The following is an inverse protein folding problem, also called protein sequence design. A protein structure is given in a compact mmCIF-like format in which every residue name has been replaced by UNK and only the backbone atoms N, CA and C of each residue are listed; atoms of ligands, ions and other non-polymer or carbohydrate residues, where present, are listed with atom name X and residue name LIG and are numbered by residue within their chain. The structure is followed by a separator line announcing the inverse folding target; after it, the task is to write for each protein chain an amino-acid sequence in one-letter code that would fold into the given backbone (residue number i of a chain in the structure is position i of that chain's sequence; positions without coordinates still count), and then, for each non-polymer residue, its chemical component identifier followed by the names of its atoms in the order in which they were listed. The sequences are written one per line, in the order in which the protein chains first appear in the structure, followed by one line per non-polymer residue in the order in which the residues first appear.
data_IF_008201411703
#
_entry.id   IF_008201411703
#
_cell.length_a   1.000
_cell.length_b   1.000
_cell.length_c   1.000
_cell.angle_alpha   90.00
_cell.angle_beta   90.00
_cell.angle_gamma   90.00
#
_symmetry.space_group_name_H-M   'P 1'
#
loop_
_entity.id
_entity.type
_entity.pdbx_description
1 polymer ?
#
# COMPACT_ATOMS: atom_id res chain seq x y z
N UNK A 1 -3.33 2.55 -13.76
CA UNK A 1 -2.36 2.79 -12.91
C UNK A 1 -2.17 3.64 -12.27
N UNK A 2 -2.03 4.99 -13.14
CA UNK A 2 -1.75 6.41 -13.03
C UNK A 2 -2.43 7.03 -11.81
N UNK A 3 -3.76 6.72 -11.92
CA UNK A 3 -5.25 6.78 -10.70
C UNK A 3 -4.55 6.63 -9.35
N UNK A 4 -4.07 5.14 -8.96
CA UNK A 4 -3.54 4.49 -8.13
C UNK A 4 -2.25 5.38 -7.53
N UNK A 5 -1.61 5.44 -8.32
CA UNK A 5 -0.18 6.21 -7.54
C UNK A 5 -0.41 7.91 -7.54
N UNK A 6 -1.51 8.24 -7.82
CA UNK A 6 -1.65 10.13 -7.76
C UNK A 6 -2.45 9.78 -5.91
N UNK A 7 -3.54 8.81 -5.92
CA UNK A 7 -4.28 9.21 -5.09
C UNK A 7 -4.13 7.93 -4.12
N UNK A 8 -3.37 7.01 -4.00
CA UNK A 8 -2.81 5.63 -2.89
C UNK A 8 -3.13 6.42 -1.16
N UNK A 9 -2.21 7.28 -0.81
CA UNK A 9 -2.46 8.27 0.05
C UNK A 9 -3.45 8.10 0.55
N UNK A 10 -4.79 8.51 -0.08
CA UNK A 10 -6.16 8.81 0.96
C UNK A 10 -6.72 7.52 1.02
N UNK A 11 -7.60 7.75 1.27
CA UNK A 11 -9.23 6.90 1.66
C UNK A 11 -9.83 5.63 0.07
N UNK A 12 -8.39 5.57 -0.77
CA UNK A 12 -8.90 5.23 -2.15
C UNK A 12 -9.44 3.83 -1.78
N UNK A 13 -11.05 3.75 -2.62
CA UNK A 13 -11.67 2.16 -2.53
C UNK A 13 -11.52 2.19 -3.95
N UNK A 14 -11.82 0.66 -4.25
CA UNK A 14 -11.63 0.26 -5.55
C UNK A 14 -12.93 0.76 -5.94
N UNK A 15 -14.00 0.78 -5.64
CA UNK A 15 -15.37 1.62 -6.49
C UNK A 15 -14.98 3.00 -6.71
N UNK A 16 -13.69 3.68 -6.17
CA UNK A 16 -13.37 4.94 -6.98
C UNK A 16 -12.48 4.57 -7.98
N UNK A 17 -11.95 3.75 -8.10
CA UNK A 17 -10.90 3.45 -9.06
C UNK A 17 -11.79 3.10 -10.51
N UNK A 18 -12.63 1.85 -10.17
CA UNK A 18 -13.86 1.96 -10.93
C UNK A 18 -14.59 2.72 -11.89
N UNK A 19 -15.21 3.74 -10.90
CA UNK A 19 -16.03 4.78 -11.56
C UNK A 19 -14.87 5.64 -12.18
N UNK A 20 -13.86 6.17 -12.16
CA UNK A 20 -12.86 7.18 -12.97
C UNK A 20 -12.62 6.04 -14.09
N UNK A 21 -12.72 5.13 -14.00
CA UNK A 21 -12.68 4.23 -15.33
C UNK A 21 -13.52 3.90 -16.45
N UNK A 22 -14.75 4.28 -15.58
CA UNK A 22 -15.85 3.73 -16.89
C UNK A 22 -16.86 2.54 -16.46
N UNK A 23 -16.12 2.22 -15.60
CA UNK A 23 -16.45 0.49 -15.57
C UNK A 23 -17.16 0.21 -14.26
N UNK A 24 -17.90 -0.68 -14.31
CA UNK A 24 -18.41 -1.50 -13.46
C UNK A 24 -17.26 -2.09 -12.57
N UNK A 25 -17.57 -2.29 -10.85
CA UNK A 25 -17.07 -2.66 -9.92
C UNK A 25 -16.52 -4.10 -10.50
N UNK A 26 -17.35 -4.72 -10.14
CA UNK A 26 -17.09 -6.24 -10.93
C UNK A 26 -16.34 -6.97 -11.72
N UNK A 27 -16.77 -6.04 -12.57
CA UNK A 27 -16.27 -6.17 -13.85
C UNK A 27 -14.86 -6.11 -13.66
N UNK A 28 -14.86 -4.45 -13.57
CA UNK A 28 -13.14 -4.02 -13.02
C UNK A 28 -11.99 -4.73 -12.28
N UNK A 29 -13.09 -5.74 -11.40
CA UNK A 29 -12.12 -6.30 -10.28
C UNK A 29 -11.54 -7.89 -11.22
N UNK A 30 -12.25 -8.06 -11.95
CA UNK A 30 -12.43 -9.35 -12.94
C UNK A 30 -10.97 -9.32 -13.74
N UNK A 31 -11.43 -8.05 -14.26
CA UNK A 31 -10.59 -8.03 -16.01
C UNK A 31 -9.10 -7.57 -15.04
N UNK A 32 -9.14 -6.65 -14.04
CA UNK A 32 -7.71 -6.22 -13.52
C UNK A 32 -7.13 -7.94 -12.75
N UNK A 33 -7.99 -8.33 -12.28
CA UNK A 33 -7.25 -9.88 -11.66
C UNK A 33 -6.80 -10.74 -12.75
N UNK A 34 -7.26 -10.35 -13.78
CA UNK A 34 -6.70 -11.59 -15.08
C UNK A 34 -5.76 -11.00 -15.64
N UNK A 35 -5.58 -9.72 -15.88
CA UNK A 35 -4.22 -8.58 -16.66
C UNK A 35 -3.58 -8.77 -15.40
N UNK A 36 -3.21 -8.58 -14.06
CA UNK A 36 -2.49 -8.45 -12.70
C UNK A 36 -1.96 -9.39 -12.47
N UNK A 37 -3.09 -10.42 -11.91
CA UNK A 37 -2.36 -12.05 -11.44
C UNK A 37 -3.07 -11.75 -10.12
N UNK A 38 -3.62 -10.55 -10.21
CA UNK A 38 -4.28 -9.99 -8.19
C UNK A 38 -4.94 -9.30 -8.24
N UNK A 39 -6.09 -9.44 -7.31
CA UNK A 39 -7.32 -8.22 -7.02
C UNK A 39 -7.04 -6.77 -7.15
N UNK A 40 -7.31 -6.02 -7.22
CA UNK A 40 -7.40 -4.61 -7.11
C UNK A 40 -6.63 -4.00 -6.20
N UNK A 41 -7.55 -4.42 -4.74
CA UNK A 41 -7.28 -4.53 -3.47
C UNK A 41 -6.06 -4.69 -2.74
N UNK A 42 -5.62 -5.90 -3.25
CA UNK A 42 -4.14 -6.68 -2.99
C UNK A 42 -3.09 -5.39 -3.90
N UNK A 43 -3.20 -5.86 -5.37
CA UNK A 43 -2.54 -4.50 -5.87
C UNK A 43 -2.61 -3.11 -4.82
N UNK A 44 -3.32 -2.74 -4.55
CA UNK A 44 -3.23 -0.97 -4.05
C UNK A 44 -2.32 -1.16 -2.14
N UNK A 45 -2.87 -2.64 -1.50
CA UNK A 45 -2.17 -2.69 -0.46
C UNK A 45 -0.45 -2.99 -0.94
N UNK A 46 -0.34 -3.72 -1.70
CA UNK A 46 0.74 -3.76 -2.54
C UNK A 46 1.55 -2.49 -2.56
N UNK A 47 1.06 -1.44 -3.85
CA UNK A 47 1.69 -0.71 -3.69
C UNK A 47 1.73 0.39 -2.45
N UNK A 48 1.07 0.38 -1.77
CA UNK A 48 0.99 1.14 -0.43
C UNK A 48 2.38 0.70 0.71
N UNK A 49 2.10 -0.74 0.85
CA UNK A 49 3.78 -1.35 1.31
C UNK A 49 4.52 -0.38 0.90
N UNK A 50 4.92 -0.53 -1.05
CA UNK A 50 6.18 -0.21 -1.44
C UNK A 50 6.38 1.21 -1.34
N UNK A 51 5.61 1.90 -1.14
CA UNK A 51 5.56 3.43 -0.99
C UNK A 51 6.16 3.56 0.48
N UNK A 52 5.59 3.15 1.01
CA UNK A 52 6.26 3.22 2.72
C UNK A 52 7.83 2.49 3.07
N UNK A 53 8.59 1.56 2.32
CA UNK A 53 9.59 1.61 2.75
C UNK A 53 10.70 2.71 2.27
N UNK A 54 10.83 4.18 1.61
CA UNK A 54 11.48 5.07 1.78
C UNK A 54 11.72 5.60 3.05
N UNK A 55 10.08 5.63 3.36
CA UNK A 55 9.72 6.82 4.71
C UNK A 55 10.44 5.92 6.05
N UNK A 56 10.31 4.66 5.98
CA UNK A 56 11.18 3.68 7.18
C UNK A 56 12.62 3.59 7.54
N UNK A 57 13.37 4.39 6.22
CA UNK A 57 14.39 4.07 6.04
C UNK A 57 15.22 5.49 5.88
N UNK A 58 14.36 6.57 5.79
CA UNK A 58 14.85 7.64 5.39
C UNK A 58 14.43 8.96 6.00
N UNK A 59 13.53 8.64 7.40
CA UNK A 59 12.59 9.51 8.52
C UNK A 59 12.47 8.76 9.42
N UNK A 60 12.51 9.67 10.46
CA UNK A 60 12.09 9.12 11.60
C UNK A 60 10.94 9.39 12.27
N UNK A 61 9.77 8.98 11.38
CA UNK A 61 8.47 9.15 11.45
C UNK A 61 7.84 7.46 12.05
N UNK A 62 7.33 7.58 13.27
CA UNK A 62 6.39 6.56 13.97
C UNK A 62 6.39 5.28 12.85
N UNK A 63 5.54 4.83 12.83
CA UNK A 63 5.03 3.54 12.00
C UNK A 63 3.39 3.73 12.00
N UNK A 64 2.72 4.40 12.96
CA UNK A 64 1.31 5.22 13.05
C UNK A 64 1.02 6.17 11.89
N UNK A 65 2.72 7.03 11.83
CA UNK A 65 2.54 8.23 11.17
C UNK A 65 2.86 7.59 9.37
N UNK A 66 3.12 6.53 9.13
CA UNK A 66 3.61 6.05 8.24
C UNK A 66 2.80 5.51 7.60
N UNK A 67 1.44 4.99 7.75
CA UNK A 67 0.01 4.47 7.68
C UNK A 67 -1.01 5.38 6.97
N UNK A 68 -0.19 6.38 8.12
CA UNK A 68 -1.65 7.73 7.22
C UNK A 68 -1.30 8.22 6.27
N UNK A 69 0.45 8.18 6.05
CA UNK A 69 0.76 8.64 4.87
C UNK A 69 0.77 7.68 3.72
N UNK A 70 0.49 6.80 4.41
CA UNK A 70 0.77 5.53 2.78
C UNK A 70 -0.80 5.34 2.43
N UNK A 71 -1.96 5.70 3.76
CA UNK A 71 -2.78 5.77 3.37
C UNK A 71 -3.64 4.00 3.68
N UNK A 72 -2.98 3.57 5.09
CA UNK A 72 -3.58 2.17 5.44
C UNK A 72 -4.20 2.53 6.81
N UNK A 73 -5.48 2.84 7.18
CA UNK A 73 -6.09 3.29 8.44
C UNK A 73 -5.59 2.66 9.63
N UNK A 74 -4.94 1.29 9.53
CA UNK A 74 -5.16 0.20 10.47
C UNK A 74 -3.59 -0.19 10.03
N UNK A 75 -2.69 0.27 11.75
CA UNK A 75 -1.52 0.02 12.06
C UNK A 75 -1.10 -1.69 11.69
N UNK A 76 -1.90 -2.06 12.63
CA UNK A 76 -1.75 -3.56 13.10
C UNK A 76 -2.25 -4.39 11.93
N UNK A 77 -3.14 -3.95 11.07
CA UNK A 77 -3.10 -4.12 9.52
C UNK A 77 -2.15 -4.09 8.79
N UNK A 78 -1.38 -3.31 8.35
CA UNK A 78 -0.04 -2.86 8.22
C UNK A 78 0.87 -3.83 8.52
N UNK A 79 0.92 -3.64 9.30
CA UNK A 79 2.33 -4.91 9.82
C UNK A 79 2.27 -5.97 9.91
N UNK A 80 1.27 -6.55 10.23
CA UNK A 80 0.65 -7.77 9.09
C UNK A 80 1.22 -8.21 7.92
N UNK A 81 0.57 -7.25 6.97
CA UNK A 81 0.74 -6.67 5.52
C UNK A 81 2.13 -7.15 4.79
N UNK A 82 2.81 -6.16 5.72
CA UNK A 82 4.21 -5.57 5.55
C UNK A 82 5.02 -6.49 5.50
N UNK A 83 4.87 -7.29 7.18
CA UNK A 83 5.76 -8.58 7.16
C UNK A 83 5.90 -9.84 6.05
N UNK A 84 4.06 -9.91 6.00
CA UNK A 84 3.44 -10.89 5.09
C UNK A 84 4.30 -11.17 3.45
N UNK A 85 4.15 -9.26 3.31
CA UNK A 85 4.99 -9.43 1.79
C UNK A 85 6.58 -8.85 1.62
N UNK A 86 7.65 -8.56 2.77
CA UNK A 86 8.68 -8.33 2.91
C UNK A 86 9.41 -9.29 3.64
N UNK A 87 8.70 -10.39 4.42
CA UNK A 87 9.61 -11.28 5.35
C UNK A 87 10.30 -10.81 6.32
N UNK A 88 10.15 -9.48 6.65
CA UNK A 88 10.59 -9.02 7.88
C UNK A 88 9.38 -7.42 8.44
N UNK A 89 9.33 -6.88 9.48
CA UNK A 89 8.62 -6.60 9.68
C UNK A 89 9.13 -5.06 9.91
N UNK A 90 7.99 -3.84 9.49
CA UNK A 90 8.12 -2.78 9.11
C UNK A 90 9.31 -2.11 10.22
N UNK A 91 9.13 -2.40 11.27
CA UNK A 91 9.90 -1.98 12.62
C UNK A 91 11.48 -2.50 12.34
N UNK A 92 11.37 -3.62 12.41
CA UNK A 92 12.99 -3.86 12.29
C UNK A 92 13.91 -3.39 10.90
N UNK A 93 12.75 -3.26 9.79
CA UNK A 93 13.90 -2.59 8.76
C UNK A 93 13.94 -1.17 9.45
N UNK A 94 13.33 -0.40 9.81
CA UNK A 94 13.55 0.72 10.90
C UNK A 94 14.69 0.92 11.49
N UNK A 95 15.09 0.05 12.11
CA UNK A 95 15.87 -0.95 13.06
C UNK A 95 17.59 -0.47 12.15
N UNK A 96 16.60 -1.55 11.38
CA UNK A 96 18.24 -1.69 10.62
C UNK A 96 18.81 -0.40 9.97
N UNK A 97 17.68 0.53 8.91
CA UNK A 97 18.43 1.30 8.37
C UNK A 97 18.81 2.60 9.34
N UNK A 98 18.43 2.89 10.58
CA UNK A 98 19.13 3.56 11.66
C UNK A 98 20.70 3.09 12.28
N UNK A 99 21.22 1.76 12.33
CA UNK A 99 22.45 1.32 12.31
C UNK A 99 23.58 1.96 11.32
N UNK A 100 22.91 1.86 10.19
CA UNK A 100 23.93 2.00 9.10
C UNK A 100 24.09 3.18 8.95
N UNK A 101 23.68 4.52 10.17
CA UNK A 101 23.94 6.14 9.76
C UNK A 101 24.84 6.44 10.99
#
# INVERSE_FOLDING_TARGET
MQYISYNYHRSLRITDISTYIGLDRTYFSKLFSQIMGVSPQTYLLCFRIEKSLPLLKETDLSLSEICRIVGIGDPFYYSRAFKKKNGSSAKRIQEEARDLT
#
